data_IF_530309578337
#
_entry.id   IF_530309578337
#
_cell.length_a   1.000
_cell.length_b   1.000
_cell.length_c   1.000
_cell.angle_alpha   90.00
_cell.angle_beta   90.00
_cell.angle_gamma   90.00
#
_symmetry.space_group_name_H-M   'P 1'
#
loop_
_entity.id
_entity.type
_entity.pdbx_description
1 polymer ?
#
# COMPACT_ATOMS: atom_id res chain seq x y z
N UNK A 1 -7.54 -32.59 -62.51
CA UNK A 1 -8.58 -31.92 -63.46
C UNK A 1 -9.75 -31.38 -62.53
N UNK A 2 -9.36 -29.81 -62.29
CA UNK A 2 -10.89 -29.47 -62.21
C UNK A 2 -11.94 -29.76 -61.27
N UNK A 3 -12.09 -29.43 -59.71
CA UNK A 3 -13.33 -29.38 -58.90
C UNK A 3 -12.82 -28.37 -57.77
N UNK A 4 -13.56 -27.31 -57.42
CA UNK A 4 -13.58 -27.06 -56.08
C UNK A 4 -13.62 -25.29 -55.85
N UNK A 5 -13.51 -25.10 -56.88
CA UNK A 5 -13.93 -22.83 -57.06
C UNK A 5 -15.23 -22.71 -56.99
N UNK A 6 -16.34 -23.37 -56.05
CA UNK A 6 -17.83 -22.85 -56.01
C UNK A 6 -17.66 -22.92 -54.81
N UNK A 7 -17.26 -21.97 -53.87
CA UNK A 7 -17.64 -21.27 -52.22
C UNK A 7 -17.96 -19.82 -52.75
N UNK A 8 -17.67 -18.97 -54.03
CA UNK A 8 -17.88 -17.83 -54.15
C UNK A 8 -19.09 -17.24 -54.82
N UNK A 9 -20.18 -17.23 -54.78
CA UNK A 9 -21.40 -17.34 -55.64
C UNK A 9 -22.58 -17.25 -54.42
N UNK A 10 -22.38 -17.51 -53.68
CA UNK A 10 -23.87 -17.33 -52.62
C UNK A 10 -24.01 -15.94 -51.59
N UNK A 11 -23.29 -15.09 -51.76
CA UNK A 11 -23.21 -13.96 -50.89
C UNK A 11 -23.64 -12.70 -51.84
N UNK A 12 -24.23 -12.47 -52.74
CA UNK A 12 -24.39 -11.77 -53.44
C UNK A 12 -25.79 -11.10 -53.88
N UNK A 13 -26.81 -11.31 -53.15
CA UNK A 13 -28.71 -11.62 -52.86
C UNK A 13 -29.04 -10.67 -51.38
N UNK A 14 -28.00 -9.88 -51.42
CA UNK A 14 -28.59 -8.71 -50.15
C UNK A 14 -27.81 -7.16 -50.27
N UNK A 15 -27.65 -6.79 -51.44
CA UNK A 15 -26.87 -5.21 -51.09
C UNK A 15 -27.65 -4.50 -52.11
N UNK A 16 -29.01 -4.78 -52.56
CA UNK A 16 -29.61 -3.60 -53.82
C UNK A 16 -30.91 -3.24 -53.15
N UNK A 17 -31.04 -2.96 -51.60
CA UNK A 17 -32.53 -2.18 -51.13
C UNK A 17 -31.74 -1.80 -49.64
N UNK A 18 -31.57 -0.56 -49.61
CA UNK A 18 -31.67 0.77 -48.44
C UNK A 18 -31.11 2.20 -49.38
N UNK A 19 -31.54 2.34 -50.14
CA UNK A 19 -30.86 3.62 -50.67
C UNK A 19 -32.17 4.48 -50.16
N UNK A 20 -31.87 5.69 -49.39
CA UNK A 20 -32.74 7.10 -49.35
C UNK A 20 -33.51 7.17 -48.11
N UNK A 21 -33.33 7.96 -47.37
CA UNK A 21 -34.25 8.89 -46.69
C UNK A 21 -34.51 9.08 -44.71
N UNK A 22 -33.23 8.53 -44.07
CA UNK A 22 -32.81 8.49 -42.73
C UNK A 22 -31.60 9.51 -42.16
N UNK A 23 -30.97 9.90 -42.77
CA UNK A 23 -29.20 10.47 -42.91
C UNK A 23 -29.33 12.14 -41.89
N UNK A 24 -30.03 12.85 -42.39
CA UNK A 24 -29.59 14.31 -42.03
C UNK A 24 -30.63 14.89 -40.62
N UNK A 25 -31.63 13.90 -40.10
CA UNK A 25 -32.05 13.65 -38.88
C UNK A 25 -30.77 13.11 -37.83
N UNK A 26 -30.06 12.02 -38.37
CA UNK A 26 -29.09 11.72 -37.01
C UNK A 26 -28.09 12.55 -37.49
N UNK A 27 -27.37 13.06 -38.27
CA UNK A 27 -26.57 14.35 -38.24
C UNK A 27 -26.33 15.43 -37.58
N UNK A 28 -28.14 15.68 -37.74
CA UNK A 28 -28.18 17.13 -37.21
C UNK A 28 -28.34 16.52 -35.32
N UNK A 29 -28.86 15.90 -35.15
CA UNK A 29 -28.88 15.04 -33.34
C UNK A 29 -27.91 14.75 -33.37
N UNK A 30 -26.76 14.27 -33.67
CA UNK A 30 -25.56 14.15 -33.83
C UNK A 30 -24.85 15.09 -33.23
N UNK A 31 -25.02 16.38 -34.94
CA UNK A 31 -24.11 17.72 -34.30
C UNK A 31 -24.50 18.37 -32.92
N UNK A 32 -26.17 18.22 -32.54
CA UNK A 32 -26.25 19.24 -31.36
C UNK A 32 -26.34 18.03 -29.72
N UNK A 33 -25.82 16.71 -30.17
CA UNK A 33 -25.05 15.80 -29.03
C UNK A 33 -23.95 16.19 -28.84
N UNK A 34 -23.13 16.73 -29.83
CA UNK A 34 -21.67 16.78 -30.09
C UNK A 34 -21.51 18.43 -29.54
N UNK A 35 -22.49 19.12 -29.70
CA UNK A 35 -22.87 20.91 -28.96
C UNK A 35 -23.03 20.63 -27.80
N UNK A 36 -23.67 20.00 -27.38
CA UNK A 36 -24.05 19.97 -25.44
C UNK A 36 -22.91 18.95 -25.16
N UNK A 37 -21.86 17.91 -25.81
CA UNK A 37 -21.08 17.27 -24.80
C UNK A 37 -19.80 18.54 -25.03
N UNK A 38 -20.33 19.38 -25.96
CA UNK A 38 -18.69 20.65 -26.01
C UNK A 38 -18.84 21.44 -25.04
N UNK A 39 -20.36 21.78 -24.31
CA UNK A 39 -20.41 22.91 -23.77
C UNK A 39 -20.28 21.86 -21.82
N UNK A 40 -19.51 21.01 -21.83
CA UNK A 40 -18.62 20.53 -20.37
C UNK A 40 -17.61 21.07 -21.04
N UNK A 41 -17.75 22.56 -19.84
CA UNK A 41 -16.23 24.00 -19.86
C UNK A 41 -15.34 22.64 -19.20
N UNK A 42 -14.44 22.19 -20.02
CA UNK A 42 -13.20 21.17 -19.83
C UNK A 42 -12.52 22.23 -18.76
N UNK A 43 -12.22 21.80 -17.51
CA UNK A 43 -11.69 22.78 -16.58
C UNK A 43 -10.23 23.39 -17.08
N UNK A 44 -10.11 24.52 -17.15
CA UNK A 44 -9.17 25.28 -17.58
C UNK A 44 -7.72 24.29 -16.78
N UNK A 45 -6.97 24.72 -17.94
CA UNK A 45 -5.97 23.58 -17.96
C UNK A 45 -4.89 24.41 -16.47
N UNK A 46 -4.71 24.31 -15.48
CA UNK A 46 -3.90 24.74 -14.18
C UNK A 46 -3.15 25.80 -15.19
N UNK A 47 -2.96 26.63 -14.43
CA UNK A 47 -1.63 27.66 -14.57
C UNK A 47 -0.67 27.03 -14.46
N UNK A 48 0.87 27.57 -14.56
CA UNK A 48 2.23 27.08 -14.20
C UNK A 48 2.46 27.45 -12.72
N UNK A 49 1.80 28.58 -12.09
CA UNK A 49 1.70 29.57 -10.88
C UNK A 49 1.21 28.00 -10.25
N UNK A 50 -0.31 27.34 -10.46
CA UNK A 50 -1.06 27.11 -9.35
C UNK A 50 -0.60 25.77 -9.58
N UNK A 51 -0.01 25.00 -10.90
CA UNK A 51 1.07 23.52 -11.10
C UNK A 51 2.14 23.61 -9.95
N UNK A 52 2.75 24.67 -10.06
CA UNK A 52 4.30 24.67 -8.73
C UNK A 52 3.50 25.02 -7.37
N UNK A 53 2.31 25.85 -7.57
CA UNK A 53 2.33 25.72 -5.80
C UNK A 53 1.45 24.23 -5.61
N UNK A 54 0.85 23.00 -5.98
CA UNK A 54 0.55 22.28 -5.83
C UNK A 54 1.92 21.46 -6.01
N UNK A 55 3.06 21.33 -7.12
CA UNK A 55 4.11 20.34 -6.13
C UNK A 55 4.92 20.78 -4.91
N UNK A 56 4.94 22.41 -5.13
CA UNK A 56 5.94 22.44 -3.68
C UNK A 56 5.05 21.95 -2.23
N UNK A 57 3.84 22.01 -2.40
CA UNK A 57 2.91 21.33 -1.37
C UNK A 57 3.12 20.13 -1.04
N UNK A 58 3.09 19.23 -2.71
CA UNK A 58 3.50 17.67 -2.74
C UNK A 58 4.42 17.32 -1.97
N UNK A 59 5.90 17.72 -2.14
CA UNK A 59 7.52 17.82 -2.01
C UNK A 59 6.74 18.09 -0.18
N UNK A 60 6.48 19.25 0.34
CA UNK A 60 6.26 19.12 1.58
C UNK A 60 5.44 18.38 2.58
N UNK A 61 4.21 17.82 1.71
CA UNK A 61 3.61 16.81 2.41
C UNK A 61 4.24 15.30 2.23
N UNK A 62 5.13 15.20 1.42
CA UNK A 62 5.93 14.13 1.44
C UNK A 62 7.45 13.91 2.86
N UNK A 63 7.62 15.32 2.75
CA UNK A 63 9.10 15.64 3.33
C UNK A 63 8.41 15.18 5.16
N UNK A 64 7.18 15.82 4.93
CA UNK A 64 6.21 15.34 6.58
C UNK A 64 6.32 14.15 6.69
N UNK A 65 5.64 13.10 5.88
CA UNK A 65 5.34 11.92 6.16
C UNK A 65 6.83 11.38 6.31
N UNK A 66 7.83 11.52 5.33
CA UNK A 66 8.90 11.11 5.58
C UNK A 66 9.46 10.60 6.98
N UNK A 67 9.66 12.45 7.48
CA UNK A 67 9.92 12.60 8.92
C UNK A 67 9.23 11.87 9.93
N UNK A 68 8.08 11.64 10.20
CA UNK A 68 7.00 10.40 10.92
C UNK A 68 7.69 9.17 10.84
N UNK A 69 7.74 8.60 9.41
CA UNK A 69 7.99 7.47 9.21
C UNK A 69 9.73 7.07 9.97
N UNK A 70 10.25 7.92 9.64
CA UNK A 70 11.81 7.82 9.76
C UNK A 70 11.34 7.60 11.94
N UNK A 71 11.08 8.71 12.38
CA UNK A 71 10.96 8.89 13.86
C UNK A 71 10.12 7.12 14.09
N UNK A 72 9.19 6.35 13.38
CA UNK A 72 8.53 5.43 13.78
C UNK A 72 9.49 4.44 13.91
N UNK A 73 10.21 4.46 12.44
CA UNK A 73 11.19 3.19 12.49
C UNK A 73 11.99 2.97 13.31
N UNK A 74 12.73 4.39 13.81
CA UNK A 74 13.68 3.99 14.71
C UNK A 74 13.42 3.72 16.33
N UNK A 75 12.15 4.39 16.73
CA UNK A 75 11.24 3.99 18.01
C UNK A 75 10.75 2.17 18.06
N UNK A 76 10.37 1.99 16.69
CA UNK A 76 10.51 0.47 16.51
C UNK A 76 11.41 -0.60 16.84
N UNK A 77 12.46 0.11 15.84
CA UNK A 77 13.87 -0.73 16.17
C UNK A 77 13.89 -0.54 17.33
N UNK A 78 14.35 0.51 18.38
CA UNK A 78 14.13 0.57 19.73
C UNK A 78 13.63 -0.60 20.70
N UNK A 79 12.27 -0.30 20.60
CA UNK A 79 11.27 -1.47 21.47
C UNK A 79 11.49 -2.75 20.64
N UNK A 80 12.19 -2.93 19.44
CA UNK A 80 12.62 -4.51 19.27
C UNK A 80 14.05 -4.72 19.77
N UNK A 81 14.47 -4.09 19.89
CA UNK A 81 16.10 -4.55 21.04
C UNK A 81 15.80 -4.56 22.00
N UNK A 82 14.72 -3.68 22.87
CA UNK A 82 14.51 -4.01 24.10
C UNK A 82 13.61 -5.13 24.87
N UNK A 83 12.99 -5.67 23.44
CA UNK A 83 12.61 -7.43 23.20
C UNK A 83 13.40 -8.41 23.64
N UNK A 84 14.55 -8.21 22.90
CA UNK A 84 15.92 -9.06 23.13
C UNK A 84 15.69 -10.03 24.14
N UNK A 85 16.05 -9.45 25.13
CA UNK A 85 16.92 -9.83 26.12
C UNK A 85 15.71 -11.18 26.89
N UNK A 86 14.80 -10.99 26.52
CA UNK A 86 13.36 -12.46 27.40
C UNK A 86 14.19 -13.30 26.25
N UNK A 87 14.82 -13.66 25.20
CA UNK A 87 15.20 -14.53 25.08
C UNK A 87 16.79 -15.57 25.07
N UNK A 88 17.18 -14.72 25.31
CA UNK A 88 18.45 -14.74 25.77
C UNK A 88 18.92 -15.89 27.22
N UNK A 89 17.92 -15.28 28.35
CA UNK A 89 17.68 -16.11 29.42
C UNK A 89 16.90 -16.91 29.53
N UNK A 90 17.52 -18.53 29.94
CA UNK A 90 16.73 -20.08 30.67
C UNK A 90 16.23 -19.62 31.77
N UNK A 91 15.76 -18.59 32.08
CA UNK A 91 14.89 -18.49 33.46
C UNK A 91 14.10 -17.10 33.07
N UNK A 92 13.11 -17.03 32.31
CA UNK A 92 11.78 -16.01 32.60
C UNK A 92 10.60 -15.99 33.49
N UNK A 93 10.50 -14.98 34.07
CA UNK A 93 9.59 -15.20 34.98
C UNK A 93 8.19 -14.18 34.55
N UNK A 94 6.77 -14.20 35.13
CA UNK A 94 6.21 -13.32 34.54
C UNK A 94 6.41 -11.97 35.05
N UNK A 95 7.22 -11.18 35.60
CA UNK A 95 7.53 -9.85 35.51
C UNK A 95 8.51 -9.29 34.42
N UNK A 96 9.06 -10.50 33.75
CA UNK A 96 9.78 -9.79 32.60
C UNK A 96 8.92 -10.51 31.24
N UNK A 97 7.61 -11.25 31.31
CA UNK A 97 7.07 -11.76 30.20
C UNK A 97 5.92 -10.50 30.10
N UNK A 98 5.18 -9.38 31.70
CA UNK A 98 5.06 -8.70 31.16
C UNK A 98 5.47 -7.55 30.66
N UNK A 99 6.54 -7.47 31.21
CA UNK A 99 7.41 -5.96 30.78
C UNK A 99 7.51 -6.45 29.36
N UNK A 100 7.86 -7.57 28.99
CA UNK A 100 8.20 -7.59 27.31
C UNK A 100 6.48 -7.56 26.83
N UNK A 101 5.49 -7.96 27.23
CA UNK A 101 4.29 -7.80 27.01
C UNK A 101 3.48 -6.12 26.89
N UNK A 102 4.28 -5.36 27.59
CA UNK A 102 4.28 -3.81 27.62
C UNK A 102 4.83 -3.10 26.30
N UNK A 103 6.17 -3.53 26.22
CA UNK A 103 6.75 -3.15 24.70
C UNK A 103 6.21 -3.25 23.82
N UNK A 104 5.78 -4.70 23.36
CA UNK A 104 4.72 -4.98 22.49
C UNK A 104 3.68 -4.14 22.20
N UNK A 105 3.04 -4.03 23.27
CA UNK A 105 1.94 -2.44 23.61
C UNK A 105 2.01 -1.38 22.70
N UNK A 106 3.24 -1.11 22.91
CA UNK A 106 4.00 0.25 22.88
C UNK A 106 4.17 0.01 21.18
N UNK A 107 4.61 -0.60 20.75
CA UNK A 107 4.83 -0.56 19.35
C UNK A 107 3.39 -0.94 18.86
N UNK A 108 2.85 -1.67 19.13
CA UNK A 108 1.03 -1.35 18.23
C UNK A 108 0.67 0.02 18.75
N UNK A 109 0.03 0.62 20.07
CA UNK A 109 0.08 2.15 20.09
C UNK A 109 0.73 2.43 18.83
N UNK A 110 2.43 2.95 19.13
CA UNK A 110 2.98 4.13 18.07
C UNK A 110 2.41 3.68 16.46
N UNK A 111 2.11 2.03 15.90
CA UNK A 111 1.94 1.88 14.48
C UNK A 111 0.49 2.40 14.61
N UNK A 112 -0.75 2.24 16.01
CA UNK A 112 -1.98 3.10 15.18
C UNK A 112 -1.77 4.18 15.04
N UNK A 113 -0.89 5.26 15.97
CA UNK A 113 -0.81 6.76 15.90
C UNK A 113 -0.16 6.88 14.55
N UNK A 114 0.63 6.33 13.72
CA UNK A 114 1.23 6.51 12.49
C UNK A 114 0.42 5.48 11.58
N UNK A 115 -0.65 4.15 11.93
CA UNK A 115 -1.79 4.16 10.62
C UNK A 115 -2.43 5.75 10.16
N UNK A 116 -2.81 6.60 11.29
CA UNK A 116 -3.76 7.39 11.44
C UNK A 116 -3.00 8.95 9.92
N UNK A 117 -1.98 8.35 9.76
CA UNK A 117 -1.91 9.77 8.78
C UNK A 117 -1.96 9.72 7.68
N UNK A 118 -2.50 11.14 7.05
CA UNK A 118 -2.50 10.96 6.17
C UNK A 118 -1.13 10.10 4.91
N UNK A 119 -0.99 9.29 4.48
CA UNK A 119 -0.12 8.60 3.24
C UNK A 119 0.26 8.99 1.88
N UNK A 120 1.24 9.65 1.27
CA UNK A 120 1.54 10.06 0.27
C UNK A 120 1.45 8.51 -0.49
N UNK A 121 1.00 8.61 -2.16
CA UNK A 121 1.03 6.98 -2.78
C UNK A 121 2.45 6.62 -2.82
N UNK A 122 3.60 7.40 -3.19
CA UNK A 122 4.85 6.98 -2.77
C UNK A 122 5.51 5.77 -1.66
N UNK A 123 4.28 6.17 -0.69
CA UNK A 123 5.06 5.34 0.66
C UNK A 123 3.78 4.14 0.29
N UNK A 124 3.28 4.19 -0.33
CA UNK A 124 2.38 2.52 -0.36
C UNK A 124 3.01 1.57 -0.03
N UNK A 125 4.56 0.72 -0.54
CA UNK A 125 5.25 -0.08 -0.77
C UNK A 125 5.39 -0.57 0.90
N UNK A 126 6.40 1.03 1.54
CA UNK A 126 6.47 1.05 2.87
C UNK A 126 5.55 0.41 3.70
N UNK A 127 4.31 1.00 3.57
CA UNK A 127 2.64 0.86 4.05
C UNK A 127 2.33 -0.77 3.98
N UNK A 128 3.08 -1.56 3.06
CA UNK A 128 2.72 -2.89 3.04
C UNK A 128 3.50 -3.87 3.77
N UNK A 129 4.85 -3.06 4.08
CA UNK A 129 5.60 -3.94 4.93
C UNK A 129 5.27 -3.75 6.41
N UNK A 130 5.28 -2.77 6.52
CA UNK A 130 4.51 -1.87 8.01
C UNK A 130 3.57 -2.73 8.18
N UNK A 131 2.21 -3.10 7.06
CA UNK A 131 1.53 -4.51 8.00
C UNK A 131 1.80 -5.43 8.02
N UNK A 132 2.73 -6.10 7.53
CA UNK A 132 3.63 -7.13 7.57
C UNK A 132 4.41 -7.44 8.74
N UNK A 133 4.87 -6.22 9.48
CA UNK A 133 5.93 -5.91 10.92
C UNK A 133 4.76 -6.57 11.91
N UNK A 134 3.53 -5.46 11.66
CA UNK A 134 2.56 -5.91 12.43
C UNK A 134 1.90 -7.06 12.30
N UNK A 135 1.73 -7.97 11.60
CA UNK A 135 0.84 -9.47 11.48
C UNK A 135 2.26 -9.85 12.54
N UNK A 136 3.26 -9.74 12.59
CA UNK A 136 4.32 -10.53 12.90
C UNK A 136 4.69 -10.36 14.80
N UNK A 137 4.39 -8.65 14.90
CA UNK A 137 4.35 -8.51 16.59
C UNK A 137 2.97 -9.10 17.35
N UNK A 138 2.09 -9.03 16.70
CA UNK A 138 0.67 -9.32 16.69
C UNK A 138 0.82 -10.85 17.65
N UNK A 139 1.14 -11.74 16.27
CA UNK A 139 1.76 -13.30 16.95
C UNK A 139 2.42 -13.27 17.94
N UNK A 140 3.33 -12.43 17.89
CA UNK A 140 4.08 -12.10 18.81
C UNK A 140 3.64 -12.29 20.22
N UNK A 141 2.64 -10.87 20.37
CA UNK A 141 2.00 -10.87 21.55
C UNK A 141 1.36 -12.51 21.98
N UNK A 142 0.10 -12.98 20.94
CA UNK A 142 -1.09 -13.24 21.57
C UNK A 142 -0.12 -14.53 22.33
N UNK A 143 1.24 -14.94 21.12
CA UNK A 143 2.14 -16.78 21.79
C UNK A 143 2.38 -16.04 22.93
N UNK A 144 3.02 -14.91 23.60
CA UNK A 144 3.81 -14.41 24.46
C UNK A 144 2.68 -13.93 25.88
N UNK A 145 1.10 -13.64 25.30
CA UNK A 145 0.16 -14.15 26.39
C UNK A 145 -0.66 -15.38 26.71
N UNK A 146 -0.32 -16.10 26.19
CA UNK A 146 -1.04 -17.67 26.18
C UNK A 146 0.44 -18.85 27.55
N UNK A 147 1.66 -17.78 27.20
CA UNK A 147 2.23 -18.39 28.03
C UNK A 147 1.66 -18.83 29.81
N UNK A 148 2.10 -20.63 29.96
CA UNK A 148 1.85 -20.39 31.49
C UNK A 148 3.02 -20.30 32.86
N UNK A 149 3.05 -20.15 33.45
CA UNK A 149 3.65 -20.04 34.71
C UNK A 149 3.90 -21.45 35.33
N UNK A 150 4.73 -22.50 35.49
CA UNK A 150 6.08 -22.07 35.00
C UNK A 150 6.56 -22.26 33.38
N UNK A 151 6.92 -20.70 32.80
CA UNK A 151 7.24 -21.14 31.75
C UNK A 151 8.03 -21.78 30.57
N UNK A 152 7.67 -22.83 29.84
CA UNK A 152 8.53 -23.88 29.51
C UNK A 152 9.23 -23.52 28.12
N UNK A 153 10.47 -24.02 27.95
CA UNK A 153 11.80 -23.24 26.76
C UNK A 153 10.90 -23.56 26.04
N UNK A 154 9.85 -24.14 24.96
CA UNK A 154 9.34 -24.51 24.17
C UNK A 154 8.78 -23.52 23.48
N UNK A 155 7.72 -23.24 24.56
CA UNK A 155 7.40 -21.47 24.42
C UNK A 155 7.85 -20.52 23.86
N UNK A 156 8.96 -19.93 24.79
CA UNK A 156 9.88 -19.40 24.70
C UNK A 156 10.40 -19.23 22.82
N UNK A 157 10.94 -20.79 22.63
CA UNK A 157 11.17 -20.62 21.50
C UNK A 157 10.18 -20.57 20.08
N UNK A 158 8.77 -20.72 20.35
CA UNK A 158 7.96 -20.41 19.36
C UNK A 158 8.31 -18.81 19.33
N UNK A 159 7.64 -18.18 20.67
CA UNK A 159 7.51 -17.00 20.91
C UNK A 159 8.90 -16.29 19.54
N UNK A 160 10.06 -16.61 20.21
CA UNK A 160 11.32 -16.18 19.19
C UNK A 160 10.94 -15.91 18.09
N UNK A 161 10.36 -17.65 17.17
CA UNK A 161 10.21 -17.01 15.58
C UNK A 161 9.78 -15.80 15.11
N UNK A 162 8.46 -15.73 15.83
CA UNK A 162 7.63 -14.08 15.92
C UNK A 162 8.00 -12.64 16.06
N UNK A 163 9.37 -12.67 16.70
CA UNK A 163 10.08 -12.03 17.30
C UNK A 163 10.83 -11.67 16.28
N UNK A 164 11.64 -12.42 15.85
CA UNK A 164 12.44 -12.90 14.90
C UNK A 164 12.16 -12.41 12.91
N UNK A 165 10.98 -13.01 13.22
CA UNK A 165 10.45 -12.05 11.54
C UNK A 165 10.14 -11.04 11.85
N UNK A 166 9.78 -10.59 13.03
CA UNK A 166 8.81 -9.04 13.29
C UNK A 166 10.50 -8.03 12.80
N UNK A 167 11.74 -8.27 13.42
CA UNK A 167 12.98 -7.50 13.17
C UNK A 167 13.74 -7.60 11.56
N UNK A 168 12.85 -8.79 11.30
CA UNK A 168 13.50 -8.92 9.42
C UNK A 168 12.02 -8.14 8.86
N UNK A 169 11.05 -8.05 9.14
CA UNK A 169 10.13 -6.97 8.74
C UNK A 169 10.38 -5.65 8.64
N UNK A 170 10.42 -5.53 10.02
CA UNK A 170 11.42 -4.14 10.32
C UNK A 170 12.19 -3.56 9.80
N UNK A 171 13.15 -4.54 9.70
CA UNK A 171 14.37 -3.99 8.32
C UNK A 171 14.45 -3.88 6.70
N UNK A 172 13.41 -4.88 6.15
CA UNK A 172 12.33 -4.62 4.86
C UNK A 172 12.11 -3.32 4.68
N UNK A 173 11.17 -2.93 6.18
CA UNK A 173 10.60 -1.65 6.24
C UNK A 173 11.67 -0.17 5.70
N UNK A 174 12.53 -0.01 6.74
CA UNK A 174 13.81 0.32 6.69
C UNK A 174 14.34 0.76 5.11
N UNK A 175 14.42 -0.41 4.63
CA UNK A 175 15.31 -0.52 3.33
C UNK A 175 14.31 -0.01 2.44
N UNK A 176 12.96 -0.14 2.02
CA UNK A 176 11.77 0.48 0.99
C UNK A 176 11.82 1.47 1.66
N UNK A 177 12.18 2.33 3.07
CA UNK A 177 12.03 3.75 3.36
C UNK A 177 12.77 4.63 2.34
N UNK A 178 14.34 4.02 2.65
CA UNK A 178 15.27 4.55 2.15
C UNK A 178 15.64 4.54 0.67
N UNK A 179 14.77 3.50 0.41
CA UNK A 179 14.58 4.00 -1.22
C UNK A 179 13.35 5.07 -2.02
N UNK A 180 12.94 4.93 -1.52
CA UNK A 180 11.41 5.84 -1.46
C UNK A 180 12.04 7.16 -1.09
N UNK A 181 12.90 7.21 0.61
CA UNK A 181 13.39 9.02 0.46
C UNK A 181 14.87 9.10 -0.43
N UNK A 182 15.55 8.17 -0.99
CA UNK A 182 16.62 8.33 -2.38
C UNK A 182 15.59 9.42 -3.45
N UNK A 183 14.76 8.14 -3.67
CA UNK A 183 14.16 8.24 -5.24
C UNK A 183 13.08 9.82 -5.02
N UNK A 184 12.57 10.15 -3.65
CA UNK A 184 12.08 11.32 -3.83
C UNK A 184 13.10 12.78 -3.47
N UNK A 185 14.32 12.46 -2.99
CA UNK A 185 15.56 13.41 -2.97
C UNK A 185 15.09 13.86 -1.42
N UNK A 186 14.80 13.24 -0.48
CA UNK A 186 14.31 13.53 1.34
C UNK A 186 15.62 13.11 1.98
N UNK A 187 16.38 13.84 2.41
CA UNK A 187 17.59 13.65 3.16
C UNK A 187 17.84 14.21 4.74
#
# INVERSE_FOLDING_TARGET
>A
MKKNSVILLIGASIVLSSCGAEDEANIVNDVEAQQLQTEQIAPEAPSIRQQNRERNRQDNDYSIYANEAGFYLSQTATLLEQIAPIFDKNNVNTNKLNQTLSLIEQIQSESESFMNLDRPEPFDGFHHVHLATLIEVDALKRVMSDMKNPIHPLQLTNARVYYENAVQSHKLMEREYLSITEELGIY
#
